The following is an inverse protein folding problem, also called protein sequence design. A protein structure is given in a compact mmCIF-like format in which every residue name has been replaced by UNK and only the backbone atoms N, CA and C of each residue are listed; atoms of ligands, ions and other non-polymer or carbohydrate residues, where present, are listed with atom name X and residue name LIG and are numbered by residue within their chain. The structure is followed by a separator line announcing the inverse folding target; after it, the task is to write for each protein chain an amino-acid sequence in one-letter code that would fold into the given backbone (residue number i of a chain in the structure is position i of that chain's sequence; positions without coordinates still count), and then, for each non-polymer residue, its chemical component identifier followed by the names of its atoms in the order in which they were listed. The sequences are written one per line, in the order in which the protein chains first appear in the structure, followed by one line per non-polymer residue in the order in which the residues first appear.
data_IF_917700119565
#
_entry.id   IF_917700119565
#
_cell.length_a   1.000
_cell.length_b   1.000
_cell.length_c   1.000
_cell.angle_alpha   90.00
_cell.angle_beta   90.00
_cell.angle_gamma   90.00
#
_symmetry.space_group_name_H-M   'P 1'
#
loop_
_entity.id
_entity.type
_entity.pdbx_description
1 polymer ?
#
# COMPACT_ATOMS: atom_id res chain seq x y z
N UNK A 1 -4.65 -4.97 17.18
CA UNK A 1 -5.32 -4.58 17.96
C UNK A 1 -4.85 -4.05 19.05
N UNK A 2 -4.27 -4.11 19.57
CA UNK A 2 -3.98 -3.68 20.71
C UNK A 2 -4.14 -2.66 20.08
N UNK A 3 -4.82 -1.67 19.84
CA UNK A 3 -4.85 -0.04 20.00
C UNK A 3 -3.62 0.35 19.04
N UNK A 4 -2.92 -0.28 18.08
CA UNK A 4 -2.20 0.42 17.27
C UNK A 4 -2.30 -0.20 15.58
N UNK A 5 -3.85 -0.50 15.41
CA UNK A 5 -3.91 -0.79 14.23
C UNK A 5 -5.82 -0.53 14.26
N UNK A 6 -6.12 0.29 13.09
CA UNK A 6 -7.58 1.07 13.29
C UNK A 6 -8.21 0.55 12.01
N UNK A 7 -9.33 -0.40 12.52
CA UNK A 7 -9.66 -1.70 11.37
C UNK A 7 -11.65 -0.75 11.19
N UNK A 8 -12.07 -0.49 10.16
CA UNK A 8 -13.08 0.31 9.99
C UNK A 8 -14.17 0.06 9.01
N UNK A 9 -15.53 0.09 9.14
CA UNK A 9 -16.38 -0.31 8.26
C UNK A 9 -16.38 -1.81 8.10
N UNK A 10 -15.52 -2.23 6.81
CA UNK A 10 -15.73 -3.96 6.46
C UNK A 10 -14.39 -4.39 6.31
N UNK A 11 -13.25 -3.37 6.64
CA UNK A 11 -12.27 -3.82 6.29
C UNK A 11 -11.75 -5.21 7.53
N UNK A 12 -10.75 -5.83 6.89
CA UNK A 12 -10.26 -6.90 7.00
C UNK A 12 -8.76 -7.28 7.35
N UNK A 13 -8.63 -7.92 8.05
CA UNK A 13 -7.04 -8.87 8.11
C UNK A 13 -7.40 -10.18 8.64
N UNK A 14 -6.55 -11.32 7.72
CA UNK A 14 -7.16 -12.74 7.32
C UNK A 14 -6.02 -13.14 6.80
N UNK A 15 -5.95 -14.38 6.70
CA UNK A 15 -4.98 -15.50 6.73
C UNK A 15 -3.77 -14.98 7.26
N UNK A 16 -2.68 -15.08 6.44
CA UNK A 16 -1.21 -15.02 7.20
C UNK A 16 -1.08 -13.24 7.08
N UNK A 17 -1.87 -12.72 6.83
CA UNK A 17 -1.78 -11.07 7.02
C UNK A 17 -1.06 -10.70 7.94
N UNK A 18 -0.50 -9.40 8.06
CA UNK A 18 -0.21 -8.52 9.07
C UNK A 18 -0.48 -7.22 9.11
N UNK A 19 -0.68 -6.30 9.71
CA UNK A 19 -0.89 -5.11 10.25
C UNK A 19 -0.57 -4.84 11.39
N UNK A 20 0.96 -3.78 10.74
CA UNK A 20 1.91 -3.16 11.75
C UNK A 20 1.95 -2.00 12.11
N UNK A 21 1.56 -1.69 13.36
CA UNK A 21 1.98 -0.18 13.77
C UNK A 21 3.61 -0.45 13.69
N UNK A 22 3.54 1.41 13.37
CA UNK A 22 5.41 1.54 13.01
C UNK A 22 5.72 2.45 14.11
N UNK A 23 7.09 2.11 14.70
CA UNK A 23 7.87 2.83 15.28
C UNK A 23 7.73 4.17 16.32
N UNK A 24 7.19 4.97 15.28
CA UNK A 24 7.00 6.13 15.52
C UNK A 24 5.90 6.64 16.08
N UNK A 25 5.03 7.32 17.00
CA UNK A 25 3.61 7.96 17.53
C UNK A 25 2.71 7.82 16.46
N UNK A 26 3.05 8.33 15.64
CA UNK A 26 1.99 8.34 14.51
C UNK A 26 1.96 7.31 13.24
N UNK A 27 2.72 6.15 13.78
CA UNK A 27 2.43 5.35 12.45
C UNK A 27 2.08 4.44 12.87
N UNK A 28 0.36 4.89 12.50
CA UNK A 28 -0.55 3.47 12.66
C UNK A 28 -1.53 3.37 11.68
N UNK A 29 -1.69 1.74 11.17
CA UNK A 29 -2.37 1.63 9.94
C UNK A 29 -3.38 1.88 10.19
N UNK A 30 -4.58 2.84 9.27
CA UNK A 30 -5.68 2.32 9.27
C UNK A 30 -6.00 2.33 8.15
N UNK A 31 -7.38 0.98 8.49
CA UNK A 31 -7.99 0.38 7.28
C UNK A 31 -9.40 0.74 6.87
N UNK A 32 -9.64 1.10 5.90
CA UNK A 32 -11.13 1.78 5.90
C UNK A 32 -12.36 1.06 4.39
N UNK A 33 -13.69 0.74 4.91
CA UNK A 33 -14.39 0.25 4.09
C UNK A 33 -14.14 -0.86 3.56
N UNK A 34 -13.71 -0.97 2.24
CA UNK A 34 -13.53 -3.01 2.43
C UNK A 34 -12.40 -3.16 1.84
N UNK A 35 -11.15 -2.39 2.55
CA UNK A 35 -9.89 -2.96 2.35
C UNK A 35 -9.40 -4.11 3.51
N UNK A 36 -8.71 -4.68 2.44
CA UNK A 36 -7.96 -6.06 3.10
C UNK A 36 -6.79 -6.17 3.21
N UNK A 37 -6.29 -7.30 3.55
CA UNK A 37 -5.10 -7.21 3.62
C UNK A 37 -5.35 -9.38 4.25
N UNK A 38 -4.70 -9.95 3.10
CA UNK A 38 -4.57 -11.12 2.91
C UNK A 38 -3.57 -12.01 3.22
N UNK A 39 -3.14 -13.42 3.06
CA UNK A 39 -2.74 -14.34 2.72
C UNK A 39 -1.10 -13.99 3.51
N UNK A 40 0.01 -13.42 2.68
CA UNK A 40 1.11 -13.42 3.66
C UNK A 40 1.54 -12.15 3.31
N UNK A 41 0.76 -11.06 3.45
CA UNK A 41 1.01 -9.50 2.91
C UNK A 41 1.19 -9.06 3.99
N UNK A 42 2.02 -8.03 4.16
CA UNK A 42 2.03 -6.89 5.64
C UNK A 42 2.01 -5.39 5.01
N UNK A 43 1.57 -4.79 6.33
CA UNK A 43 0.94 -3.75 6.09
C UNK A 43 1.84 -2.81 7.11
N UNK A 44 2.67 -2.22 7.18
CA UNK A 44 3.11 -1.81 8.56
C UNK A 44 3.63 0.06 8.47
N UNK A 45 3.11 0.17 9.20
CA UNK A 45 3.89 1.89 9.76
C UNK A 45 2.48 2.87 8.87
N UNK A 46 3.07 4.22 8.84
CA UNK A 46 1.90 4.91 8.46
C UNK A 46 0.82 4.87 7.06
N UNK A 47 -0.09 4.04 7.02
CA UNK A 47 -0.30 3.38 5.96
C UNK A 47 -2.09 3.83 6.21
N UNK A 48 -2.45 4.67 4.94
CA UNK A 48 -4.04 4.59 4.92
C UNK A 48 -4.45 3.86 3.89
N UNK A 49 -5.05 2.89 3.56
CA UNK A 49 -6.23 2.19 3.27
C UNK A 49 -7.61 2.26 3.05
N UNK A 50 -7.91 3.05 1.83
CA UNK A 50 -9.09 3.55 1.60
C UNK A 50 -9.89 2.61 0.82
N UNK A 51 -11.09 2.12 0.89
CA UNK A 51 -11.81 1.94 -0.32
C UNK A 51 -11.40 0.40 -1.02
N UNK A 52 -11.51 -0.08 -1.96
CA UNK A 52 -11.53 -1.32 -2.06
C UNK A 52 -9.75 -1.25 -2.24
N UNK A 53 -9.39 -1.52 -1.30
CA UNK A 53 -7.85 -1.65 -1.42
C UNK A 53 -7.58 -3.62 -1.09
N UNK A 54 -6.81 -3.98 -2.07
CA UNK A 54 -6.64 -5.49 -1.63
C UNK A 54 -5.26 -5.42 -1.33
N UNK A 55 -3.99 -6.09 -0.38
CA UNK A 55 -2.80 -6.11 -0.28
C UNK A 55 -2.94 -7.51 -0.19
N UNK A 56 -2.37 -8.63 -0.74
CA UNK A 56 -2.17 -10.15 -0.45
C UNK A 56 -0.97 -10.46 -0.98
N UNK A 57 -0.79 -11.98 -1.41
CA UNK A 57 0.35 -12.53 -1.70
C UNK A 57 1.09 -12.47 -0.93
N UNK A 58 2.52 -12.08 -0.90
CA UNK A 58 3.71 -11.69 -0.60
C UNK A 58 3.88 -10.33 -0.14
N UNK A 59 3.07 -9.86 -0.40
CA UNK A 59 3.59 -7.85 -0.70
C UNK A 59 4.02 -7.50 0.68
N UNK A 60 4.86 -6.96 0.36
CA UNK A 60 5.16 -5.65 1.45
C UNK A 60 4.43 -3.77 1.59
N UNK A 61 3.98 -3.45 2.03
CA UNK A 61 3.80 -2.22 2.55
C UNK A 61 4.49 -1.37 3.46
N UNK A 62 5.41 -0.57 3.43
CA UNK A 62 5.92 -0.20 4.79
C UNK A 62 5.73 1.38 4.74
N UNK A 63 4.80 2.06 4.87
CA UNK A 63 4.50 3.83 4.91
C UNK A 63 5.23 4.36 5.89
N UNK A 64 5.21 5.47 5.04
CA UNK A 64 6.46 6.78 5.53
C UNK A 64 5.90 7.99 4.58
N UNK A 65 4.67 8.34 5.01
CA UNK A 65 3.23 7.67 4.77
C UNK A 65 2.74 7.09 3.35
N UNK A 66 2.43 6.39 3.26
CA UNK A 66 1.69 5.58 2.29
C UNK A 66 -0.22 5.45 2.39
N UNK A 67 -0.68 6.06 0.94
CA UNK A 67 -2.14 6.30 0.89
C UNK A 67 -2.24 5.65 -0.40
N UNK A 68 -3.34 4.93 -0.78
CA UNK A 68 -3.68 3.90 -0.88
C UNK A 68 -5.30 4.03 -1.33
N UNK A 69 -5.92 4.56 -2.39
CA UNK A 69 -7.14 4.86 -2.31
C UNK A 69 -8.36 4.14 -3.62
N UNK A 70 -9.14 3.89 -3.66
CA UNK A 70 -9.80 3.02 -4.60
C UNK A 70 -9.20 2.43 -4.69
N UNK A 71 -9.82 1.29 -6.07
CA UNK A 71 -9.60 0.04 -6.29
C UNK A 71 -7.88 -0.34 -6.65
N UNK A 72 -6.89 -0.47 -5.08
CA UNK A 72 -5.70 -0.53 -5.07
C UNK A 72 -5.58 -2.03 -5.22
N UNK A 73 -4.88 -3.01 -5.94
CA UNK A 73 -4.63 -4.22 -5.67
C UNK A 73 -3.26 -4.18 -5.12
N UNK A 74 -2.18 -4.49 -4.39
CA UNK A 74 -1.05 -5.07 -3.94
C UNK A 74 -0.64 -6.52 -3.89
N UNK A 75 -0.64 -7.34 -5.06
CA UNK A 75 0.16 -8.90 -4.41
C UNK A 75 1.62 -9.46 -5.09
N UNK A 76 1.20 -10.18 -5.44
CA UNK A 76 2.63 -11.00 -5.78
C UNK A 76 3.85 -11.04 -4.56
N UNK A 77 5.17 -10.46 -5.24
CA UNK A 77 6.05 -9.92 -4.10
C UNK A 77 6.67 -9.03 -4.54
N UNK A 78 5.52 -7.96 -4.67
CA UNK A 78 5.84 -6.53 -4.52
C UNK A 78 5.90 -5.78 -3.43
N UNK A 79 6.58 -4.45 -3.50
CA UNK A 79 6.98 -3.89 -2.18
C UNK A 79 6.46 -2.30 -2.46
N UNK A 80 5.78 -1.55 -1.30
CA UNK A 80 5.67 -0.16 -1.61
C UNK A 80 5.83 0.43 0.07
N UNK A 81 6.84 1.22 -0.32
CA UNK A 81 7.80 1.74 0.86
C UNK A 81 7.67 3.28 0.92
N UNK A 82 7.80 3.78 1.73
CA UNK A 82 8.29 5.28 2.04
C UNK A 82 7.27 6.10 1.37
N UNK A 83 7.32 7.12 1.03
CA UNK A 83 5.70 8.54 1.00
C UNK A 83 5.15 8.30 -0.65
N UNK A 84 4.09 7.28 -0.53
CA UNK A 84 3.55 6.80 -1.87
C UNK A 84 2.29 7.04 -1.73
N UNK A 85 1.45 7.81 -3.07
CA UNK A 85 0.46 7.94 -2.59
C UNK A 85 -0.56 6.85 -4.26
N UNK A 86 -1.34 6.45 -3.73
CA UNK A 86 -1.94 5.51 -5.03
C UNK A 86 -3.60 5.59 -4.90
N UNK A 87 -3.75 6.15 -6.27
CA UNK A 87 -5.36 6.50 -7.02
C UNK A 87 -5.60 6.06 -8.13
N UNK A 88 -6.88 5.50 -7.82
CA UNK A 88 -8.03 5.01 -9.00
C UNK A 88 -7.28 3.80 -10.10
N UNK A 89 -7.64 2.56 -9.57
CA UNK A 89 -7.40 1.42 -10.46
C UNK A 89 -5.44 1.32 -10.32
N UNK A 90 -4.93 1.05 -9.22
CA UNK A 90 -3.78 0.60 -9.66
C UNK A 90 -3.18 -1.03 -9.13
N UNK A 91 -2.76 -1.66 -10.04
CA UNK A 91 -2.63 -3.14 -9.79
C UNK A 91 -1.02 -3.53 -9.69
N UNK A 92 -0.04 -3.72 -8.63
CA UNK A 92 0.95 -4.13 -8.28
C UNK A 92 1.19 -5.23 -8.02
N UNK A 93 1.93 -5.99 -9.04
CA UNK A 93 2.25 -7.40 -9.46
C UNK A 93 3.41 -7.80 -9.34
N UNK A 94 3.78 -9.05 -9.56
CA UNK A 94 5.35 -9.86 -9.36
C UNK A 94 6.35 -9.22 -8.93
N UNK A 95 7.06 -8.92 -8.68
CA UNK A 95 8.10 -8.33 -8.30
C UNK A 95 8.10 -6.91 -8.31
N UNK A 96 7.81 -5.99 -8.53
CA UNK A 96 7.35 -4.86 -8.63
C UNK A 96 7.51 -3.97 -7.18
N UNK A 97 8.32 -2.76 -7.37
CA UNK A 97 8.85 -2.16 -6.38
C UNK A 97 8.41 -0.47 -6.50
N UNK A 98 8.01 0.19 -6.02
CA UNK A 98 7.57 1.20 -5.54
C UNK A 98 7.74 2.09 -4.24
N UNK A 99 8.93 2.68 -4.10
CA UNK A 99 9.59 3.77 -3.11
C UNK A 99 9.93 4.82 -3.17
N UNK A 100 9.82 5.23 -2.14
CA UNK A 100 9.97 6.89 -2.31
C UNK A 100 11.60 7.09 -2.11
N UNK A 101 12.30 7.98 -2.59
CA UNK A 101 13.67 8.75 -2.06
C UNK A 101 14.05 9.72 -1.68
N UNK A 102 14.64 9.91 -0.62
CA UNK A 102 14.88 11.18 -0.11
C UNK A 102 13.64 12.59 0.13
N UNK A 103 12.62 11.50 0.91
CA UNK A 103 11.14 11.96 1.60
C UNK A 103 10.65 12.91 0.55
N UNK A 104 10.70 12.37 -0.78
CA UNK A 104 9.81 12.70 -1.96
C UNK A 104 8.31 12.01 -1.95
N UNK A 105 7.35 12.26 -2.69
CA UNK A 105 6.70 11.47 -2.27
C UNK A 105 6.15 11.23 -3.52
N UNK A 106 5.80 10.06 -4.12
CA UNK A 106 5.44 9.24 -5.37
C UNK A 106 4.45 8.73 -5.61
N UNK A 107 3.89 9.96 -6.50
CA UNK A 107 2.38 10.03 -6.40
C UNK A 107 2.23 9.02 -7.67
N UNK A 108 1.06 8.24 -7.58
CA UNK A 108 0.28 7.32 -8.84
C UNK A 108 -1.12 7.24 -9.40
N UNK A 109 -1.53 7.72 -10.32
CA UNK A 109 -2.51 7.55 -10.59
C UNK A 109 -2.90 6.47 -11.73
N UNK A 110 -4.13 5.96 -11.45
CA UNK A 110 -4.10 5.13 -12.89
C UNK A 110 -5.20 5.24 -13.45
N UNK A 111 -5.92 4.51 -14.60
CA UNK A 111 -5.83 3.37 -14.30
C UNK A 111 -3.99 2.85 -14.88
N UNK A 112 -3.80 1.92 -14.02
CA UNK A 112 -1.83 1.73 -14.16
C UNK A 112 -1.85 -0.09 -13.83
N UNK A 113 -1.26 -0.39 -14.23
CA UNK A 113 -0.51 -1.56 -13.84
C UNK A 113 0.55 -1.48 -13.97
N UNK A 114 1.78 -1.94 -12.60
CA UNK A 114 3.05 -2.49 -12.39
C UNK A 114 3.34 -3.75 -12.10
N UNK A 115 4.60 -4.14 -13.04
CA UNK A 115 4.13 -5.58 -12.89
C UNK A 115 5.41 -6.07 -13.22
N UNK A 116 6.00 -7.14 -13.51
CA UNK A 116 7.60 -7.93 -13.77
C UNK A 116 8.54 -7.22 -12.78
N UNK A 117 9.08 -6.76 -12.93
CA UNK A 117 10.21 -6.19 -11.65
C UNK A 117 10.35 -4.78 -12.25
N UNK A 118 9.58 -3.85 -12.44
CA UNK A 118 9.51 -2.70 -12.69
C UNK A 118 9.76 -1.89 -10.98
N UNK A 119 10.56 -0.67 -11.08
CA UNK A 119 11.18 -0.19 -9.68
C UNK A 119 10.81 1.02 -10.45
N UNK A 120 9.52 2.01 -9.28
CA UNK A 120 9.19 3.32 -9.44
C UNK A 120 9.68 4.31 -8.20
N UNK A 121 10.19 4.83 -8.62
CA UNK A 121 11.04 6.10 -7.90
C UNK A 121 10.70 7.19 -7.22
N UNK A 122 9.75 7.55 -8.19
CA UNK A 122 9.49 9.02 -8.26
C UNK A 122 8.42 8.77 -8.94
N UNK A 123 7.67 10.44 -8.97
CA UNK A 123 6.49 10.27 -10.04
C UNK A 123 6.44 10.07 -11.47
N UNK A 124 5.79 9.47 -12.10
CA UNK A 124 5.91 8.98 -13.71
C UNK A 124 5.91 10.71 -14.14
N UNK A 125 7.05 11.07 -15.05
CA UNK A 125 6.58 12.20 -15.99
C UNK A 125 5.96 12.14 -16.73
N UNK A 126 6.02 11.03 -17.80
CA UNK A 126 4.94 10.53 -18.45
C UNK A 126 3.14 10.80 -18.22
N UNK A 127 3.08 10.66 -17.37
CA UNK A 127 1.59 10.78 -16.26
C UNK A 127 0.95 12.10 -16.89
N UNK A 128 2.05 12.95 -16.91
CA UNK A 128 1.85 14.12 -17.19
C UNK A 128 1.32 14.84 -18.21
N UNK A 129 1.68 13.99 -19.39
CA UNK A 129 1.17 13.63 -20.81
C UNK A 129 -0.10 13.89 -20.86
#
# INVERSE_FOLDING_TARGET
EENNVWLCDCAKVYGHGQVIAGMEEDAIPTLHYSSQVAEHAIVEGNCVLKQHVLVGGNAVVRGGPVLLDEHIIIQGNSRITGAVIMENHIEVTDHAVVESLDNDTVYLRGPKVINGEEHITRTPLAGLL
#
